data_IF_076612088176
#
_entry.id   IF_076612088176
#
_cell.length_a   1.000
_cell.length_b   1.000
_cell.length_c   1.000
_cell.angle_alpha   90.00
_cell.angle_beta   90.00
_cell.angle_gamma   90.00
#
_symmetry.space_group_name_H-M   'P 1'
#
loop_
_entity.id
_entity.type
_entity.pdbx_description
1 polymer ?
#
# COMPACT_ATOMS: atom_id res chain seq x y z
N UNK A 1 -34.65 -4.81 -71.89
CA UNK A 1 -34.19 -4.04 -70.83
C UNK A 1 -33.79 -4.97 -69.34
N UNK A 2 -32.98 -6.34 -69.55
CA UNK A 2 -33.22 -7.04 -68.18
C UNK A 2 -31.64 -7.49 -67.79
N UNK A 3 -31.02 -7.65 -68.94
CA UNK A 3 -29.44 -7.87 -69.38
C UNK A 3 -28.30 -6.89 -69.00
N UNK A 4 -28.82 -5.63 -68.86
CA UNK A 4 -28.03 -4.71 -68.28
C UNK A 4 -27.94 -4.44 -67.15
N UNK A 5 -29.10 -4.06 -66.31
CA UNK A 5 -28.89 -4.04 -64.89
C UNK A 5 -27.86 -4.93 -64.29
N UNK A 6 -27.89 -6.38 -64.29
CA UNK A 6 -26.83 -7.51 -63.57
C UNK A 6 -25.61 -6.98 -63.89
N UNK A 7 -25.06 -6.12 -64.84
CA UNK A 7 -23.88 -5.93 -64.78
C UNK A 7 -23.22 -4.80 -63.89
N UNK A 8 -23.86 -3.31 -63.58
CA UNK A 8 -23.98 -2.52 -62.76
C UNK A 8 -23.67 -3.13 -61.37
N UNK A 9 -24.79 -3.83 -61.05
CA UNK A 9 -25.08 -4.58 -59.30
C UNK A 9 -23.56 -5.54 -59.04
N UNK A 10 -22.77 -5.87 -60.00
CA UNK A 10 -21.39 -6.55 -59.41
C UNK A 10 -20.60 -5.52 -59.73
N UNK A 11 -20.02 -4.44 -59.85
CA UNK A 11 -19.16 -3.51 -59.68
C UNK A 11 -19.50 -2.83 -59.15
N UNK A 12 -20.77 -2.80 -58.47
CA UNK A 12 -20.52 -1.89 -57.34
C UNK A 12 -19.90 -2.52 -55.85
N UNK A 13 -20.04 -3.81 -55.70
CA UNK A 13 -19.52 -4.56 -54.77
C UNK A 13 -17.97 -4.62 -54.71
N UNK A 14 -16.97 -3.76 -55.70
CA UNK A 14 -15.54 -4.21 -56.22
C UNK A 14 -14.81 -3.10 -55.06
N UNK A 15 -15.61 -1.77 -54.85
CA UNK A 15 -15.15 -0.66 -54.43
C UNK A 15 -15.20 -0.58 -52.59
N UNK A 16 -15.32 -1.69 -51.91
CA UNK A 16 -14.56 -2.08 -50.50
C UNK A 16 -12.91 -1.43 -50.69
N UNK A 17 -13.00 0.06 -50.10
CA UNK A 17 -12.14 0.65 -49.90
C UNK A 17 -11.07 -0.29 -49.23
N UNK A 18 -9.82 -0.42 -49.85
CA UNK A 18 -8.70 -0.55 -49.09
C UNK A 18 -8.36 0.81 -48.20
N UNK A 19 -8.71 0.65 -46.80
CA UNK A 19 -7.94 1.83 -45.98
C UNK A 19 -6.22 1.63 -46.06
N UNK A 20 -5.72 2.36 -46.53
CA UNK A 20 -4.11 2.36 -46.63
C UNK A 20 -3.80 2.47 -45.24
N UNK A 21 -3.43 1.32 -44.80
CA UNK A 21 -2.50 1.11 -43.33
C UNK A 21 -1.46 1.75 -43.56
N UNK A 22 -1.67 2.91 -42.70
CA UNK A 22 -0.65 3.60 -42.33
C UNK A 22 0.63 2.91 -40.96
N UNK A 23 1.83 2.83 -40.93
CA UNK A 23 2.10 2.34 -40.29
C UNK A 23 3.33 3.77 -40.06
N UNK A 24 3.45 3.70 -38.31
CA UNK A 24 4.22 5.01 -37.49
C UNK A 24 5.31 4.12 -36.58
N UNK A 25 6.40 4.75 -36.85
CA UNK A 25 7.59 4.36 -36.08
C UNK A 25 7.69 5.22 -34.96
N UNK A 26 7.98 4.83 -33.75
CA UNK A 26 8.42 5.54 -32.57
C UNK A 26 9.12 4.71 -32.28
N UNK A 27 9.49 5.58 -30.48
CA UNK A 27 9.98 4.69 -28.70
C UNK A 27 8.57 4.80 -28.10
N UNK A 28 8.24 3.74 -27.86
CA UNK A 28 7.12 2.87 -26.78
C UNK A 28 7.83 2.13 -25.87
N UNK A 29 7.17 2.30 -24.89
CA UNK A 29 7.32 1.10 -23.55
C UNK A 29 6.64 0.17 -23.86
N UNK A 30 7.50 -1.26 -24.33
CA UNK A 30 7.68 -2.01 -24.67
C UNK A 30 7.61 -3.35 -23.48
N UNK A 31 6.08 -3.88 -22.88
CA UNK A 31 5.87 -4.24 -21.86
C UNK A 31 7.06 -5.86 -21.63
N UNK A 32 7.60 -5.90 -20.73
CA UNK A 32 8.39 -7.41 -20.33
C UNK A 32 6.95 -8.38 -19.34
N UNK A 33 6.92 -9.58 -19.68
CA UNK A 33 6.54 -10.21 -19.64
C UNK A 33 7.34 -11.84 -18.57
N UNK A 34 7.10 -11.47 -17.42
CA UNK A 34 7.11 -12.88 -16.79
C UNK A 34 5.12 -13.84 -16.69
N UNK A 35 5.63 -15.03 -17.44
CA UNK A 35 5.05 -15.98 -17.41
C UNK A 35 3.93 -16.26 -16.34
N UNK A 36 2.57 -16.79 -16.75
CA UNK A 36 2.16 -17.17 -15.39
C UNK A 36 2.33 -18.60 -14.89
N UNK A 37 2.68 -19.40 -16.09
CA UNK A 37 3.48 -20.68 -15.46
C UNK A 37 5.09 -19.75 -14.65
N UNK A 38 5.87 -19.20 -14.84
CA UNK A 38 7.30 -18.81 -14.23
C UNK A 38 6.58 -18.45 -12.45
N UNK A 39 5.50 -16.99 -12.55
CA UNK A 39 5.14 -16.71 -11.44
C UNK A 39 4.80 -17.59 -10.23
N UNK A 40 4.11 -18.94 -11.43
CA UNK A 40 3.59 -20.15 -10.20
C UNK A 40 4.09 -20.54 -9.59
N UNK A 41 5.21 -20.52 -10.30
CA UNK A 41 6.69 -21.12 -9.80
C UNK A 41 7.35 -20.56 -9.26
N UNK A 42 7.14 -19.57 -9.22
CA UNK A 42 8.09 -18.12 -8.12
C UNK A 42 7.69 -18.54 -6.68
N UNK A 43 8.53 -18.93 -6.16
CA UNK A 43 8.45 -19.28 -4.38
C UNK A 43 10.21 -19.59 -4.35
N UNK A 44 11.29 -18.51 -2.95
CA UNK A 44 12.19 -18.92 -2.89
C UNK A 44 12.56 -18.24 -1.84
N UNK A 45 13.20 -18.72 -0.37
CA UNK A 45 13.56 -18.54 0.57
C UNK A 45 15.11 -18.45 0.57
N UNK A 46 15.52 -16.98 0.37
CA UNK A 46 17.12 -16.82 0.00
C UNK A 46 17.94 -16.17 1.55
N UNK A 47 19.29 -15.50 1.49
CA UNK A 47 19.79 -14.72 2.77
C UNK A 47 21.20 -14.13 1.90
N UNK A 48 20.85 -12.47 2.35
CA UNK A 48 21.87 -11.75 2.05
C UNK A 48 21.48 -11.02 0.62
N UNK A 49 20.06 -10.67 1.12
CA UNK A 49 19.59 -9.90 -0.25
C UNK A 49 19.91 -8.20 0.84
N UNK A 50 20.21 -7.69 0.06
CA UNK A 50 20.22 -5.72 0.68
C UNK A 50 18.96 -5.27 1.00
N UNK A 51 18.40 -4.36 1.86
CA UNK A 51 16.95 -3.48 1.55
C UNK A 51 17.72 -2.55 0.44
N UNK A 52 16.93 -2.27 -0.50
CA UNK A 52 17.04 -1.50 -1.42
C UNK A 52 15.81 -0.04 -1.75
N UNK A 53 14.76 -0.90 -1.36
CA UNK A 53 13.17 -0.02 -1.91
C UNK A 53 12.31 -0.58 -0.72
N UNK A 54 12.52 -0.76 0.67
CA UNK A 54 11.59 -0.93 1.17
C UNK A 54 10.26 -0.44 1.48
N UNK A 55 9.31 -1.23 1.95
CA UNK A 55 7.72 -0.85 1.92
C UNK A 55 7.27 -0.99 3.18
N UNK A 56 5.81 -1.59 3.04
CA UNK A 56 5.33 -2.21 4.08
C UNK A 56 6.18 -3.14 5.54
N UNK A 57 5.67 -2.88 6.87
CA UNK A 57 6.08 -3.62 8.21
C UNK A 57 5.19 -4.74 8.19
N UNK A 58 5.44 -5.60 8.99
CA UNK A 58 4.94 -6.43 9.99
C UNK A 58 5.71 -7.20 11.01
N UNK A 59 4.87 -7.18 11.86
CA UNK A 59 5.53 -8.39 13.39
C UNK A 59 4.91 -9.22 13.75
N UNK A 60 5.38 -10.13 14.05
CA UNK A 60 5.18 -11.61 14.53
C UNK A 60 6.08 -11.96 15.70
N UNK A 61 5.62 -12.22 16.64
CA UNK A 61 6.71 -12.61 17.52
C UNK A 61 7.73 -12.00 17.77
N UNK A 62 8.86 -11.76 18.12
CA UNK A 62 10.46 -11.59 18.17
C UNK A 62 10.86 -10.78 16.34
N UNK A 63 9.96 -10.79 15.05
CA UNK A 63 10.64 -10.96 13.89
C UNK A 63 9.80 -9.67 13.45
N UNK A 64 10.41 -8.84 12.51
CA UNK A 64 9.78 -8.43 11.82
C UNK A 64 10.09 -8.90 10.48
N UNK A 65 9.28 -8.91 9.26
CA UNK A 65 8.67 -8.56 8.16
C UNK A 65 8.87 -7.48 7.32
N UNK A 66 9.30 -7.11 6.46
CA UNK A 66 9.48 -6.31 5.43
C UNK A 66 9.76 -6.02 4.32
N UNK A 67 8.97 -5.62 3.49
CA UNK A 67 8.25 -5.58 2.00
C UNK A 67 9.57 -5.05 1.11
N UNK A 68 10.30 -5.54 0.57
CA UNK A 68 10.98 -4.93 -0.48
C UNK A 68 10.36 -4.88 -2.06
N UNK A 69 9.77 -3.80 -2.63
CA UNK A 69 8.98 -3.37 -3.48
C UNK A 69 8.83 -4.42 -4.28
N UNK A 70 8.03 -4.75 -5.31
CA UNK A 70 7.99 -5.85 -6.07
C UNK A 70 8.56 -6.87 -6.65
N UNK A 71 9.34 -7.10 -5.07
CA UNK A 71 10.71 -8.15 -4.84
C UNK A 71 10.47 -9.41 -3.65
N UNK A 72 9.85 -9.13 -2.97
CA UNK A 72 9.69 -9.85 -1.95
C UNK A 72 9.62 -9.23 -0.50
N UNK A 73 9.66 -10.21 0.74
CA UNK A 73 9.91 -9.55 1.96
C UNK A 73 11.50 -10.27 2.63
N UNK A 74 11.80 -9.19 3.28
CA UNK A 74 12.73 -9.41 4.42
C UNK A 74 12.62 -9.81 5.66
N UNK A 75 12.94 -10.85 6.19
CA UNK A 75 13.10 -11.62 7.57
C UNK A 75 14.27 -10.84 8.75
N UNK A 76 13.62 -10.21 9.76
CA UNK A 76 14.72 -9.57 10.60
C UNK A 76 14.48 -9.94 11.60
N UNK A 77 15.32 -10.77 12.16
CA UNK A 77 15.36 -11.09 14.25
C UNK A 77 15.54 -9.52 14.70
N UNK A 78 14.83 -9.29 15.88
CA UNK A 78 14.64 -8.13 16.81
C UNK A 78 14.60 -8.85 18.20
N UNK A 79 15.02 -10.03 18.60
CA UNK A 79 15.34 -10.81 19.46
C UNK A 79 16.38 -9.82 20.45
N UNK A 80 17.18 -9.00 19.98
CA UNK A 80 17.85 -8.42 20.71
C UNK A 80 17.67 -6.90 19.54
N UNK A 81 17.10 -5.86 20.06
CA UNK A 81 16.89 -4.60 19.27
C UNK A 81 17.35 -3.63 19.50
N UNK A 82 19.30 -3.85 20.13
CA UNK A 82 20.14 -3.35 19.70
C UNK A 82 21.29 -3.35 18.74
N UNK A 83 20.78 -5.10 18.25
CA UNK A 83 21.64 -5.69 16.67
C UNK A 83 20.11 -6.32 16.06
N UNK A 84 19.53 -5.40 15.34
CA UNK A 84 19.13 -6.33 14.61
C UNK A 84 19.54 -6.66 13.24
N UNK A 85 18.98 -8.22 12.87
CA UNK A 85 19.47 -9.20 11.97
C UNK A 85 18.65 -9.02 11.12
N UNK A 86 19.06 -9.28 9.39
CA UNK A 86 18.33 -9.38 7.81
C UNK A 86 18.94 -11.22 8.49
N UNK A 87 17.78 -11.90 8.42
CA UNK A 87 17.92 -13.34 8.26
C UNK A 87 17.65 -14.35 7.25
N UNK A 88 16.38 -13.65 6.67
CA UNK A 88 16.31 -14.01 5.24
C UNK A 88 15.61 -13.39 4.21
N UNK A 89 15.50 -13.61 2.96
CA UNK A 89 14.33 -13.13 2.23
C UNK A 89 13.36 -13.61 1.43
N UNK A 90 12.50 -13.79 1.25
CA UNK A 90 10.82 -14.20 1.04
C UNK A 90 11.29 -14.15 -0.55
N UNK A 91 11.52 -14.70 -1.85
CA UNK A 91 10.70 -14.05 -3.14
C UNK A 91 9.41 -13.91 -3.17
N UNK A 92 8.82 -13.05 -3.55
CA UNK A 92 7.43 -13.27 -3.93
C UNK A 92 7.36 -12.24 -5.03
N UNK A 93 7.56 -12.27 -6.44
CA UNK A 93 7.57 -11.42 -7.05
C UNK A 93 6.60 -10.79 -7.21
N UNK A 94 6.39 -9.03 -7.60
CA UNK A 94 5.05 -8.47 -7.13
C UNK A 94 4.74 -8.11 -6.43
N UNK A 95 5.28 -8.63 -5.02
CA UNK A 95 4.78 -8.40 -4.18
C UNK A 95 4.90 -6.87 -3.44
N UNK A 96 3.84 -6.13 -3.02
CA UNK A 96 3.75 -5.23 -2.18
C UNK A 96 2.93 -4.57 -1.18
N UNK A 97 2.35 -5.93 -0.98
CA UNK A 97 1.33 -5.54 0.28
C UNK A 97 1.40 -7.07 1.16
N UNK A 98 1.46 -7.29 2.38
CA UNK A 98 1.31 -8.27 3.07
C UNK A 98 0.68 -8.03 4.28
N UNK A 99 0.00 -9.24 4.99
CA UNK A 99 -0.58 -9.03 5.91
C UNK A 99 -0.38 -10.51 7.02
N UNK A 100 -0.33 -10.69 8.31
CA UNK A 100 0.16 -11.28 9.23
C UNK A 100 -1.14 -11.55 9.97
N UNK A 101 -1.28 -12.95 10.63
CA UNK A 101 -2.40 -13.29 11.48
C UNK A 101 -1.98 -14.73 11.73
N UNK A 102 -1.84 -15.47 13.14
CA UNK A 102 -1.20 -15.97 13.87
C UNK A 102 -0.11 -16.53 13.28
N UNK A 103 0.28 -17.85 12.43
CA UNK A 103 1.19 -18.14 11.83
C UNK A 103 1.72 -17.96 10.72
N UNK A 104 0.93 -17.11 9.88
CA UNK A 104 0.03 -17.04 8.47
C UNK A 104 0.68 -15.74 8.25
N UNK A 105 1.58 -15.38 6.96
CA UNK A 105 1.52 -14.33 6.07
C UNK A 105 0.65 -14.36 4.93
N UNK A 106 0.13 -13.72 4.62
CA UNK A 106 -1.04 -13.26 3.35
C UNK A 106 -0.08 -12.06 2.51
N UNK A 107 0.63 -13.02 1.31
CA UNK A 107 1.23 -12.09 0.64
C UNK A 107 0.78 -11.62 -1.06
N UNK A 108 0.49 -10.16 -1.67
CA UNK A 108 0.31 -10.40 -2.83
C UNK A 108 1.53 -10.74 -3.74
N UNK A 109 1.32 -11.46 -4.78
CA UNK A 109 2.02 -11.78 -6.16
C UNK A 109 1.49 -11.48 -7.28
N UNK A 110 1.48 -9.73 -7.55
CA UNK A 110 0.61 -9.39 -8.97
C UNK A 110 -0.82 -9.71 -8.58
N UNK A 111 -1.32 -10.65 -9.68
CA UNK A 111 -2.70 -11.77 -9.93
C UNK A 111 -2.91 -12.17 -8.64
N UNK A 112 -2.09 -13.48 -7.93
CA UNK A 112 -2.22 -13.91 -7.36
C UNK A 112 -2.51 -13.54 -5.53
N UNK A 113 -2.54 -14.58 -4.91
CA UNK A 113 -2.36 -14.52 -3.49
C UNK A 113 -1.43 -15.18 -2.70
N UNK A 114 -0.44 -15.66 -2.05
CA UNK A 114 0.39 -16.53 -1.24
C UNK A 114 -0.02 -16.58 0.24
N UNK A 115 0.01 -17.62 0.48
CA UNK A 115 -0.16 -17.69 2.07
C UNK A 115 0.98 -18.63 2.51
N UNK A 116 2.11 -18.10 3.35
CA UNK A 116 2.81 -18.68 3.71
C UNK A 116 2.83 -19.01 5.24
N UNK A 117 3.67 -20.02 5.45
CA UNK A 117 3.80 -20.67 7.17
C UNK A 117 4.76 -20.16 7.82
N UNK A 118 4.79 -19.35 8.71
CA UNK A 118 5.82 -18.29 9.56
C UNK A 118 6.26 -19.09 10.75
N UNK A 119 5.62 -20.01 11.37
CA UNK A 119 5.46 -20.53 12.34
C UNK A 119 7.14 -20.72 12.62
N UNK A 120 8.09 -20.86 11.65
CA UNK A 120 9.84 -20.78 12.00
C UNK A 120 9.38 -19.77 10.79
N UNK A 121 9.98 -18.35 11.30
CA UNK A 121 9.85 -16.69 10.53
C UNK A 121 11.21 -17.03 9.71
N UNK A 122 12.19 -17.94 9.78
CA UNK A 122 13.28 -17.69 9.31
C UNK A 122 13.37 -18.94 8.23
N UNK A 123 12.32 -19.42 8.20
CA UNK A 123 12.55 -21.03 7.49
C UNK A 123 10.96 -20.64 6.59
N UNK A 124 10.27 -19.92 6.32
CA UNK A 124 8.99 -19.47 5.90
C UNK A 124 8.88 -20.64 4.61
N UNK A 125 7.47 -21.01 4.80
CA UNK A 125 7.05 -22.25 3.56
C UNK A 125 6.01 -21.29 3.14
N UNK A 126 5.76 -21.57 1.99
CA UNK A 126 4.58 -21.65 0.87
C UNK A 126 3.92 -23.02 0.97
N UNK A 127 2.72 -22.55 1.62
CA UNK A 127 1.37 -23.44 2.08
C UNK A 127 0.23 -23.49 1.00
N UNK A 128 -0.33 -22.44 0.48
CA UNK A 128 -1.25 -22.18 -0.64
C UNK A 128 -1.12 -21.23 -1.31
N UNK A 129 -1.37 -20.97 -3.04
CA UNK A 129 -1.31 -19.77 -3.85
C UNK A 129 -2.56 -19.76 -4.30
N UNK A 130 -3.44 -18.94 -4.16
CA UNK A 130 -4.57 -18.86 -4.58
C UNK A 130 -4.36 -17.64 -5.70
N UNK A 131 -4.37 -18.14 -6.69
CA UNK A 131 -4.33 -17.82 -8.82
C UNK A 131 -5.68 -16.74 -8.42
N UNK A 132 -5.24 -15.89 -9.54
CA UNK A 132 -6.46 -14.91 -10.16
C UNK A 132 -7.06 -13.93 -8.85
N UNK A 133 -6.86 -14.26 -7.88
CA UNK A 133 -7.77 -13.49 -6.83
C UNK A 133 -7.59 -11.68 -7.17
N UNK A 134 -6.84 -11.37 -7.50
CA UNK A 134 -6.58 -9.94 -7.79
C UNK A 134 -6.72 -9.47 -9.21
N UNK A 135 -7.07 -8.35 -9.58
CA UNK A 135 -6.97 -7.46 -10.76
C UNK A 135 -5.99 -7.51 -11.68
N UNK A 136 -5.63 -7.64 -12.83
CA UNK A 136 -4.75 -7.47 -13.43
C UNK A 136 -4.14 -5.88 -13.88
N UNK A 137 -2.72 -5.73 -12.38
CA UNK A 137 -2.46 -4.96 -12.91
C UNK A 137 -0.93 -3.96 -13.32
N UNK A 138 -0.78 -3.21 -13.92
CA UNK A 138 0.18 -2.93 -14.50
C UNK A 138 1.55 -1.99 -13.88
N UNK A 139 2.66 -2.27 -13.55
CA UNK A 139 3.78 -0.99 -12.87
C UNK A 139 4.36 -0.31 -13.83
N UNK A 140 4.67 0.90 -13.11
CA UNK A 140 4.50 2.46 -13.58
C UNK A 140 5.85 2.07 -14.80
N UNK A 141 6.05 3.30 -15.70
CA UNK A 141 6.45 2.99 -17.08
C UNK A 141 6.66 4.65 -17.46
N UNK A 142 7.53 4.96 -17.93
CA UNK A 142 8.02 6.27 -18.74
C UNK A 142 6.70 7.20 -19.12
N UNK A 143 6.49 7.90 -18.74
CA UNK A 143 5.10 8.99 -19.12
C UNK A 143 5.91 9.38 -20.99
N UNK A 144 7.27 9.76 -21.09
CA UNK A 144 7.85 10.40 -22.23
C UNK A 144 7.34 9.72 -23.06
N UNK A 145 6.89 8.17 -23.37
CA UNK A 145 6.93 7.73 -24.22
C UNK A 145 5.60 6.81 -24.06
N UNK A 146 4.80 6.35 -25.30
CA UNK A 146 3.75 5.99 -25.52
C UNK A 146 3.95 4.32 -25.07
N UNK A 147 2.72 3.73 -24.36
CA UNK A 147 3.01 2.24 -24.06
C UNK A 147 2.19 1.68 -24.82
N UNK A 148 3.25 0.53 -25.44
CA UNK A 148 2.68 -0.59 -26.61
C UNK A 148 1.95 -1.47 -25.59
N UNK A 149 1.00 -1.81 -27.16
CA UNK A 149 -0.08 -2.84 -26.79
C UNK A 149 0.15 -3.80 -25.63
N UNK A 150 -0.66 -4.13 -24.60
CA UNK A 150 -0.57 -5.13 -23.54
C UNK A 150 -1.30 -6.26 -24.07
N UNK A 151 -0.60 -7.77 -23.75
CA UNK A 151 -1.34 -9.31 -23.88
C UNK A 151 -0.93 -9.83 -22.49
N UNK A 152 -2.13 -9.93 -21.91
CA UNK A 152 -2.43 -10.37 -20.90
C UNK A 152 -2.00 -11.72 -20.83
N UNK A 153 -2.11 -12.92 -21.64
CA UNK A 153 -2.33 -13.79 -21.67
C UNK A 153 -0.42 -14.33 -21.99
N UNK A 154 0.22 -13.40 -22.05
CA UNK A 154 1.55 -13.59 -21.74
C UNK A 154 2.04 -13.59 -20.24
N UNK A 155 1.29 -13.03 -19.61
CA UNK A 155 1.52 -13.39 -18.18
C UNK A 155 1.46 -11.36 -17.55
N UNK A 156 2.54 -12.17 -15.93
CA UNK A 156 2.25 -10.68 -15.49
C UNK A 156 3.55 -9.38 -16.41
N UNK A 157 3.27 -8.37 -16.23
CA UNK A 157 4.25 -7.34 -16.42
C UNK A 157 5.03 -7.24 -15.32
N UNK A 158 6.75 -7.13 -15.10
CA UNK A 158 7.65 -6.76 -14.91
C UNK A 158 8.28 -5.62 -15.07
N UNK A 159 8.46 -5.14 -15.89
CA UNK A 159 8.64 -4.06 -16.22
C UNK A 159 8.45 -3.39 -17.83
N UNK A 160 9.07 -2.28 -18.45
CA UNK A 160 9.05 -2.14 -19.83
C UNK A 160 10.58 -1.97 -20.24
N UNK A 161 10.49 -2.09 -21.38
CA UNK A 161 11.94 -1.73 -22.28
C UNK A 161 11.62 -0.63 -22.94
N UNK A 162 12.40 0.77 -23.08
CA UNK A 162 11.60 1.76 -24.34
C UNK A 162 12.23 1.38 -25.51
N UNK A 163 11.97 1.13 -26.54
CA UNK A 163 12.45 0.29 -27.88
C UNK A 163 11.56 0.93 -28.89
N UNK A 164 12.13 1.10 -30.01
CA UNK A 164 11.50 1.77 -31.23
C UNK A 164 10.86 0.68 -32.04
N UNK A 165 9.60 0.82 -31.97
CA UNK A 165 8.60 0.17 -32.63
C UNK A 165 7.88 0.63 -33.63
N UNK A 166 7.59 -0.30 -34.78
CA UNK A 166 6.14 0.14 -35.69
C UNK A 166 5.37 -0.50 -35.41
N UNK A 167 3.89 0.34 -35.69
CA UNK A 167 2.59 0.42 -35.59
C UNK A 167 1.60 0.94 -36.65
N UNK A 168 0.60 0.29 -36.86
CA UNK A 168 -0.03 0.41 -37.89
C UNK A 168 -1.19 1.76 -37.09
N UNK A 169 -1.49 2.60 -37.14
CA UNK A 169 -1.91 3.62 -36.73
C UNK A 169 -3.21 4.26 -37.66
N UNK A 170 -4.70 4.35 -37.31
CA UNK A 170 -5.66 4.75 -37.56
C UNK A 170 -6.26 6.42 -37.02
N UNK A 171 -5.62 7.18 -38.10
CA UNK A 171 -6.35 8.85 -38.59
C UNK A 171 -6.17 9.63 -37.12
N UNK A 172 -5.85 8.86 -35.99
CA UNK A 172 -5.12 9.82 -34.88
C UNK A 172 -3.86 9.34 -34.57
N UNK A 173 -2.25 10.56 -34.81
CA UNK A 173 -1.04 10.26 -34.80
C UNK A 173 -0.45 10.44 -33.44
N UNK A 174 -1.46 10.13 -32.81
CA UNK A 174 -1.12 9.80 -31.48
C UNK A 174 -1.47 8.04 -30.13
N UNK A 175 -0.64 7.11 -30.70
CA UNK A 175 -1.04 5.84 -30.00
C UNK A 175 -0.93 6.13 -28.59
N UNK A 176 -2.01 6.99 -27.56
CA UNK A 176 -1.90 6.65 -26.29
C UNK A 176 -3.48 5.41 -26.25
N UNK A 177 -3.31 4.62 -25.83
CA UNK A 177 -4.07 3.63 -24.84
C UNK A 177 -3.40 4.21 -23.33
N UNK A 178 -4.40 5.10 -22.87
CA UNK A 178 -4.23 5.29 -21.66
C UNK A 178 -4.86 4.66 -20.35
N UNK A 179 -4.18 3.63 -20.14
CA UNK A 179 -4.53 2.56 -19.28
C UNK A 179 -4.50 3.83 -18.12
N UNK A 180 -6.05 3.96 -18.13
CA UNK A 180 -5.69 5.10 -16.29
C UNK A 180 -6.23 4.11 -14.95
N UNK A 181 -7.06 3.01 -15.39
CA UNK A 181 -7.39 2.28 -13.99
C UNK A 181 -6.45 0.77 -13.66
N UNK A 182 -5.49 0.17 -14.07
CA UNK A 182 -4.61 -0.80 -14.32
C UNK A 182 -2.91 -0.21 -12.90
N UNK A 183 -3.14 0.98 -12.71
CA UNK A 183 -1.70 1.52 -12.69
C UNK A 183 -1.52 1.37 -10.63
N UNK A 184 -0.31 0.68 -10.76
CA UNK A 184 0.48 -0.05 -9.22
C UNK A 184 0.93 1.46 -8.96
N UNK A 185 0.65 2.81 -9.26
CA UNK A 185 1.57 3.46 -9.01
C UNK A 185 0.50 4.75 -7.80
N UNK A 186 -0.99 4.69 -7.33
CA UNK A 186 -1.47 5.61 -6.49
C UNK A 186 -1.07 5.54 -5.32
N UNK A 187 -0.60 4.33 -4.79
CA UNK A 187 -0.56 4.02 -3.04
C UNK A 187 0.99 3.65 -2.97
N UNK A 188 2.11 3.34 -3.70
CA UNK A 188 2.80 1.94 -3.15
C UNK A 188 4.34 2.77 -3.33
N UNK A 189 4.41 4.04 -3.53
CA UNK A 189 5.78 4.13 -3.24
C UNK A 189 6.29 5.24 -2.00
N UNK A 190 6.09 5.14 -0.95
CA UNK A 190 6.27 5.38 0.20
C UNK A 190 5.92 4.71 1.34
N UNK A 191 7.16 4.30 1.32
CA UNK A 191 7.51 3.20 2.66
C UNK A 191 7.01 3.30 3.95
N UNK A 192 6.06 2.72 4.77
CA UNK A 192 5.37 3.02 6.13
C UNK A 192 5.42 1.75 7.00
N UNK A 193 5.17 2.18 8.41
CA UNK A 193 5.52 0.65 8.86
C UNK A 193 4.30 0.53 9.61
N UNK A 194 4.06 -0.80 10.27
CA UNK A 194 2.74 -1.08 11.05
C UNK A 194 3.17 -1.22 12.61
N UNK A 195 2.24 -0.68 13.88
CA UNK A 195 2.47 -1.09 14.63
C UNK A 195 1.64 -1.96 15.52
N UNK A 196 2.22 -2.93 16.68
CA UNK A 196 1.94 -4.26 16.74
C UNK A 196 1.20 -3.68 18.02
N UNK A 197 -0.05 -4.10 18.61
CA UNK A 197 -0.40 -4.07 20.31
C UNK A 197 -0.56 -5.73 19.82
N UNK A 198 -0.47 -6.21 21.11
CA UNK A 198 -0.26 -7.62 21.41
C UNK A 198 -1.21 -7.89 21.42
N UNK A 199 -2.19 -8.52 20.42
CA UNK A 199 -3.48 -9.58 20.67
C UNK A 199 -3.18 -9.63 18.81
N UNK A 200 -3.40 -10.73 18.50
CA UNK A 200 -3.23 -12.02 17.47
C UNK A 200 -3.92 -11.41 16.06
N UNK A 201 -4.70 -9.91 15.96
CA UNK A 201 -4.68 -9.55 14.63
C UNK A 201 -4.32 -8.07 14.29
N UNK A 202 -3.40 -8.78 13.07
CA UNK A 202 -2.23 -7.12 12.46
C UNK A 202 -3.14 -6.22 12.55
N UNK A 203 -2.53 -5.35 13.31
CA UNK A 203 -3.16 -4.16 12.97
C UNK A 203 -2.48 -3.23 11.96
N UNK A 204 -2.96 -3.29 10.93
CA UNK A 204 -2.59 -2.31 9.41
C UNK A 204 -2.62 -1.18 9.39
N UNK A 205 -0.98 -0.22 9.74
CA UNK A 205 -0.78 0.94 9.25
C UNK A 205 -1.16 2.10 8.66
N UNK A 206 -0.70 3.11 8.22
CA UNK A 206 -1.21 4.38 7.64
C UNK A 206 -1.31 4.11 6.25
N UNK A 207 -0.61 2.84 5.51
CA UNK A 207 -0.65 2.62 4.15
C UNK A 207 -0.81 1.37 4.22
N UNK A 208 -2.08 0.41 4.89
CA UNK A 208 -1.96 -0.90 4.67
C UNK A 208 -3.23 -1.06 3.77
N UNK A 209 -3.25 -1.41 2.46
CA UNK A 209 -4.21 -2.45 1.79
C UNK A 209 -4.38 -4.26 2.01
N UNK A 210 -3.76 -4.61 2.70
CA UNK A 210 -3.98 -5.60 3.41
C UNK A 210 -3.97 -5.54 4.95
N UNK A 211 -5.26 -5.75 5.50
CA UNK A 211 -5.65 -5.99 6.86
C UNK A 211 -6.25 -7.21 7.51
N UNK A 212 -5.58 -7.88 8.72
CA UNK A 212 -6.45 -9.15 9.05
C UNK A 212 -7.62 -8.57 10.21
N UNK A 213 -8.54 -9.45 10.16
CA UNK A 213 -9.53 -9.00 11.45
C UNK A 213 -10.47 -10.00 11.65
N UNK A 214 -10.77 -10.72 12.93
CA UNK A 214 -11.62 -12.09 13.44
C UNK A 214 -10.75 -13.41 12.45
N UNK A 215 -11.67 -13.41 11.45
CA UNK A 215 -11.00 -14.85 10.49
C UNK A 215 -11.06 -14.20 9.10
N UNK A 216 -10.79 -12.61 8.68
CA UNK A 216 -10.88 -12.65 7.36
C UNK A 216 -9.61 -11.25 7.75
N UNK A 217 -9.26 -11.84 5.76
CA UNK A 217 -8.29 -10.74 5.21
C UNK A 217 -9.20 -9.86 4.44
N UNK A 218 -8.91 -8.31 4.93
CA UNK A 218 -9.51 -7.37 3.80
C UNK A 218 -8.22 -6.84 3.22
N UNK A 219 -8.74 -7.28 1.86
CA UNK A 219 -7.65 -6.60 0.53
C UNK A 219 -8.44 -5.53 -0.35
N UNK A 220 -7.34 -4.13 -0.16
CA UNK A 220 -7.79 -3.37 -0.94
C UNK A 220 -7.31 -3.65 -2.44
N UNK A 221 -7.60 -3.86 -3.44
CA UNK A 221 -7.93 -4.69 -4.81
C UNK A 221 -7.23 -2.95 -5.58
N UNK A 222 -8.20 -2.33 -5.43
CA UNK A 222 -8.04 -0.83 -6.09
C UNK A 222 -8.38 0.23 -5.65
N UNK A 223 -8.84 1.96 -5.85
CA UNK A 223 -8.52 3.03 -5.35
C UNK A 223 -10.18 2.64 -5.03
N UNK A 224 -10.90 1.68 -5.36
CA UNK A 224 -12.07 1.77 -5.10
C UNK A 224 -12.80 0.39 -4.85
N UNK A 225 -12.29 -0.25 -4.67
CA UNK A 225 -12.55 -2.13 -4.46
C UNK A 225 -12.29 -2.53 -2.96
N UNK A 226 -12.89 -3.13 -1.81
CA UNK A 226 -12.44 -3.63 -1.13
C UNK A 226 -13.30 -5.49 -0.68
N UNK A 227 -11.78 -6.31 -0.93
CA UNK A 227 -12.38 -7.73 -0.84
C UNK A 227 -11.91 -8.02 0.45
N UNK A 228 -13.30 -8.66 1.16
CA UNK A 228 -13.24 -9.50 1.86
C UNK A 228 -13.16 -11.45 2.08
N UNK A 229 -12.10 -11.58 2.36
CA UNK A 229 -11.86 -13.08 2.29
C UNK A 229 -11.64 -13.55 3.19
N UNK A 230 -12.36 -14.44 3.45
CA UNK A 230 -12.54 -15.97 4.78
C UNK A 230 -10.96 -16.26 4.30
N UNK A 231 -10.87 -16.61 6.08
CA UNK A 231 -9.24 -17.21 6.01
C UNK A 231 -9.26 -18.29 7.67
N UNK A 232 -10.31 -18.47 7.67
CA UNK A 232 -10.41 -19.42 8.80
C UNK A 232 -9.90 -20.52 8.52
N UNK A 233 -10.62 -21.34 6.96
CA UNK A 233 -9.75 -22.15 6.60
C UNK A 233 -8.34 -22.24 5.19
N UNK A 234 -8.00 -22.27 5.59
CA UNK A 234 -6.56 -22.20 4.65
C UNK A 234 -6.67 -22.78 3.05
N UNK A 235 -7.29 -23.71 3.40
CA UNK A 235 -6.77 -25.20 1.95
C UNK A 235 -8.32 -24.33 1.85
N UNK A 236 -9.28 -23.59 2.04
CA UNK A 236 -10.40 -23.06 1.01
C UNK A 236 -10.43 -21.82 1.80
N UNK A 237 -9.72 -20.99 1.37
CA UNK A 237 -10.21 -19.21 1.04
C UNK A 237 -11.26 -18.93 -0.09
N UNK A 238 -12.27 -18.20 0.03
CA UNK A 238 -13.34 -17.60 -0.53
C UNK A 238 -13.39 -15.65 0.15
N UNK A 239 -13.42 -15.54 -1.15
CA UNK A 239 -13.82 -13.66 -1.42
C UNK A 239 -15.58 -14.04 -0.91
N UNK A 240 -16.14 -13.72 0.19
CA UNK A 240 -17.27 -13.45 0.74
C UNK A 240 -17.89 -12.20 0.24
N UNK A 241 -17.58 -11.05 0.33
CA UNK A 241 -17.88 -9.63 0.10
C UNK A 241 -16.66 -8.70 -0.89
N UNK A 242 -17.32 -8.31 -1.85
CA UNK A 242 -16.43 -7.13 -2.43
C UNK A 242 -17.47 -5.98 -2.49
N UNK A 243 -16.72 -5.01 -1.77
CA UNK A 243 -18.16 -3.43 -1.84
C UNK A 243 -17.00 -2.36 -2.29
N UNK A 244 -17.78 -1.69 -3.47
CA UNK A 244 -17.30 -0.80 -4.00
C UNK A 244 -17.53 0.44 -2.66
N UNK A 245 -16.21 1.15 -2.65
CA UNK A 245 -15.57 2.08 -2.27
C UNK A 245 -15.65 3.75 -3.03
N UNK A 246 -15.69 4.94 -2.72
CA UNK A 246 -15.56 6.10 -3.51
C UNK A 246 -13.98 6.88 -2.87
N UNK A 247 -14.02 8.05 -3.83
CA UNK A 247 -12.85 8.94 -3.27
C UNK A 247 -11.65 8.55 -2.66
N UNK A 248 -11.04 7.50 -3.98
CA UNK A 248 -9.95 7.22 -4.25
C UNK A 248 -9.36 6.58 -2.61
N UNK A 249 -9.43 5.41 -2.24
CA UNK A 249 -9.32 4.97 -1.13
C UNK A 249 -7.70 4.05 -1.24
N UNK A 250 -6.92 4.83 -0.21
CA UNK A 250 -5.44 3.74 -0.50
C UNK A 250 -5.26 3.10 0.77
N UNK A 251 -5.93 3.14 2.12
CA UNK A 251 -5.46 2.65 3.21
C UNK A 251 -6.33 1.95 3.87
N UNK A 252 -6.28 0.98 4.82
CA UNK A 252 -7.28 0.17 6.07
C UNK A 252 -6.21 -0.32 6.91
N UNK A 253 -6.92 0.56 8.34
CA UNK A 253 -6.47 0.43 9.64
C UNK A 253 -7.85 -0.17 10.50
N UNK A 254 -7.83 -0.72 11.51
CA UNK A 254 -8.79 -1.54 12.27
C UNK A 254 -8.23 -0.79 13.83
N UNK A 255 -9.32 -0.32 14.41
CA UNK A 255 -9.62 0.02 15.98
C UNK A 255 -10.97 -0.12 16.34
N UNK A 256 -11.17 -0.90 17.50
CA UNK A 256 -12.42 -1.13 17.73
C UNK A 256 -13.72 -1.50 16.97
N UNK A 257 -13.18 -3.04 16.89
CA UNK A 257 -14.15 -3.37 15.72
C UNK A 257 -14.96 -2.78 14.62
N UNK A 258 -13.68 -1.93 14.09
CA UNK A 258 -14.11 -0.99 12.85
C UNK A 258 -13.44 -0.47 11.67
N UNK A 259 -13.39 -1.12 10.45
CA UNK A 259 -12.37 -0.76 9.67
C UNK A 259 -12.12 0.66 8.87
N UNK A 260 -11.55 1.17 9.45
CA UNK A 260 -11.25 2.95 9.09
C UNK A 260 -10.49 2.38 7.44
N UNK A 261 -10.60 3.19 6.70
CA UNK A 261 -10.58 3.27 4.94
C UNK A 261 -10.33 4.93 4.98
N UNK A 262 -8.82 5.10 4.53
CA UNK A 262 -8.28 6.23 4.02
C UNK A 262 -8.90 6.56 2.17
N UNK A 263 -8.66 8.33 2.10
CA UNK A 263 -8.88 8.04 0.90
C UNK A 263 -8.61 9.63 0.27
N UNK A 264 -8.26 9.63 -0.20
CA UNK A 264 -7.68 11.28 -0.88
C UNK A 264 -8.13 11.97 -0.05
N UNK A 265 -9.20 12.07 0.28
CA UNK A 265 -10.42 13.76 1.28
C UNK A 265 -11.11 13.10 2.25
N UNK A 266 -10.65 11.92 2.98
CA UNK A 266 -11.68 11.59 3.78
C UNK A 266 -11.39 10.25 4.72
N UNK A 267 -11.66 9.87 5.28
CA UNK A 267 -12.35 8.45 6.00
C UNK A 267 -13.46 7.67 6.08
N UNK A 268 -13.72 6.92 5.68
CA UNK A 268 -14.55 6.08 5.97
C UNK A 268 -14.43 5.30 7.06
N UNK A 269 -15.56 5.11 7.46
CA UNK A 269 -16.01 4.17 8.63
C UNK A 269 -16.76 2.84 8.25
N UNK A 270 -16.70 1.83 8.52
CA UNK A 270 -17.05 0.49 8.60
C UNK A 270 -17.00 -0.06 9.67
N UNK A 271 -18.52 -0.58 9.73
CA UNK A 271 -18.71 -1.69 10.89
C UNK A 271 -18.18 -2.61 10.63
N UNK A 272 -17.26 -3.81 11.88
CA UNK A 272 -17.04 -5.19 11.40
C UNK A 272 -17.81 -6.29 12.46
N UNK A 273 -19.14 -5.92 12.81
CA UNK A 273 -20.26 -6.82 13.81
C UNK A 273 -20.30 -8.58 12.56
N UNK A 274 -20.13 -8.03 11.35
CA UNK A 274 -20.12 -9.30 10.28
C UNK A 274 -18.88 -8.93 9.81
N UNK A 275 -18.08 -9.38 10.44
CA UNK A 275 -16.64 -9.50 9.09
C UNK A 275 -16.57 -9.74 7.96
N UNK A 276 -17.41 -10.26 7.43
CA UNK A 276 -17.86 -11.16 6.25
C UNK A 276 -18.21 -10.16 5.14
N UNK A 277 -19.07 -9.16 5.83
CA UNK A 277 -19.78 -7.94 5.02
C UNK A 277 -19.74 -6.86 5.39
N UNK A 278 -18.57 -6.16 5.56
CA UNK A 278 -18.16 -4.87 6.41
C UNK A 278 -19.19 -4.01 6.24
N UNK A 279 -19.51 -2.86 7.07
CA UNK A 279 -21.22 -2.41 6.95
C UNK A 279 -20.39 -0.69 7.02
N UNK A 280 -20.85 0.08 5.52
CA UNK A 280 -20.74 1.01 5.93
C UNK A 280 -21.57 2.06 7.09
N UNK A 281 -20.88 3.33 7.89
CA UNK A 281 -21.49 4.16 8.36
C UNK A 281 -21.33 5.14 8.12
N UNK A 282 -19.98 6.16 7.88
CA UNK A 282 -19.95 7.21 7.51
C UNK A 282 -18.63 7.65 6.57
N UNK A 283 -18.90 8.59 6.41
CA UNK A 283 -17.43 9.49 6.21
C UNK A 283 -16.92 10.77 7.19
N UNK A 284 -15.92 10.74 7.36
CA UNK A 284 -15.62 12.09 7.44
C UNK A 284 -14.40 12.85 6.25
N UNK A 285 -14.78 13.97 5.95
CA UNK A 285 -14.64 14.90 4.97
C UNK A 285 -13.15 15.77 5.36
N UNK A 286 -12.15 15.64 5.20
CA UNK A 286 -11.01 16.39 5.26
C UNK A 286 -10.36 17.08 4.05
N UNK A 287 -9.78 18.30 4.26
CA UNK A 287 -8.90 18.84 3.35
C UNK A 287 -8.07 17.60 2.42
N UNK A 288 -8.04 17.58 1.11
CA UNK A 288 -7.04 16.49 0.11
C UNK A 288 -5.80 16.34 0.91
N UNK A 289 -5.47 14.77 0.94
CA UNK A 289 -4.09 14.92 1.43
C UNK A 289 -4.08 13.40 1.49
N UNK A 290 -3.07 12.91 1.44
CA UNK A 290 -2.84 11.30 1.89
C UNK A 290 -2.25 10.73 2.88
N UNK A 291 -2.37 11.56 4.20
CA UNK A 291 -1.52 11.36 5.28
C UNK A 291 -2.04 10.66 6.15
N UNK A 292 -1.36 9.72 6.92
CA UNK A 292 -1.59 8.93 7.92
C UNK A 292 -2.71 9.03 8.85
N UNK A 293 -3.34 8.31 9.08
CA UNK A 293 -4.64 8.12 10.39
C UNK A 293 -4.07 7.39 11.48
N UNK A 294 -4.47 7.53 12.85
CA UNK A 294 -4.20 6.89 13.96
C UNK A 294 -5.16 6.99 14.72
N UNK A 295 -5.84 5.72 15.50
CA UNK A 295 -7.15 5.78 16.72
C UNK A 295 -6.50 5.25 18.35
N UNK A 296 -7.15 6.23 18.83
CA UNK A 296 -6.88 5.65 20.37
C UNK A 296 -8.34 5.92 20.58
N UNK A 297 -9.03 4.41 20.94
CA UNK A 297 -10.50 5.04 21.60
C UNK A 297 -11.44 5.74 20.85
N UNK A 298 -11.85 7.00 21.48
CA UNK A 298 -12.86 7.90 20.52
C UNK A 298 -12.22 8.99 20.05
N UNK A 299 -10.71 8.87 19.53
CA UNK A 299 -10.37 9.85 18.69
C UNK A 299 -9.75 8.85 17.51
N UNK A 300 -9.48 9.85 16.66
CA UNK A 300 -8.88 9.73 15.24
C UNK A 300 -7.57 11.10 15.36
N UNK A 301 -6.54 10.62 15.08
CA UNK A 301 -5.45 11.71 14.24
C UNK A 301 -4.68 11.63 13.27
N UNK A 302 -4.80 12.62 12.92
CA UNK A 302 -4.79 13.01 11.08
C UNK A 302 -3.56 14.39 10.95
N UNK A 303 -2.21 13.78 10.42
CA UNK A 303 -1.32 14.36 9.77
C UNK A 303 -2.13 14.74 8.59
N UNK A 304 -1.64 16.13 8.21
CA UNK A 304 -2.07 16.87 6.98
C UNK A 304 -1.00 17.69 6.13
N UNK A 305 -0.42 17.28 5.05
CA UNK A 305 0.77 17.45 4.31
C UNK A 305 0.33 17.63 2.92
N UNK A 306 1.46 19.15 2.99
CA UNK A 306 2.06 19.88 1.28
C UNK A 306 2.91 19.35 0.61
N UNK A 307 2.89 19.19 -0.64
CA UNK A 307 4.31 18.96 -1.44
C UNK A 307 3.80 17.24 -1.29
N UNK A 308 3.06 16.28 -0.95
CA UNK A 308 2.88 15.12 -1.43
C UNK A 308 2.16 15.13 -2.86
N UNK A 309 1.67 13.82 -3.43
CA UNK A 309 0.77 14.18 -4.75
C UNK A 309 -0.38 14.53 -5.05
N UNK A 310 -0.86 14.35 -3.52
CA UNK A 310 -2.28 14.77 -3.43
C UNK A 310 -2.51 15.65 -3.55
N UNK A 311 -1.58 16.51 -3.48
CA UNK A 311 -1.96 18.53 -3.62
C UNK A 311 -2.26 19.17 -1.98
N UNK A 312 -2.44 18.71 -1.40
CA UNK A 312 -2.60 19.31 -0.06
C UNK A 312 -2.20 20.53 -0.13
N UNK A 313 -2.62 21.32 0.74
CA UNK A 313 -2.47 22.99 0.66
C UNK A 313 -2.19 23.72 1.95
N UNK A 314 -2.17 22.61 2.70
CA UNK A 314 -2.16 22.87 4.45
C UNK A 314 -1.06 22.34 5.09
N UNK A 315 -0.52 22.25 6.03
CA UNK A 315 0.76 21.27 6.74
C UNK A 315 -0.35 21.56 8.43
N UNK A 316 -0.87 20.21 8.46
CA UNK A 316 -2.13 20.01 9.84
C UNK A 316 -1.52 18.94 10.33
N UNK A 317 -1.83 18.99 11.60
CA UNK A 317 -2.53 18.11 12.98
C UNK A 317 -4.26 18.07 12.86
N UNK A 318 -4.72 17.52 12.56
CA UNK A 318 -6.23 17.21 13.12
C UNK A 318 -6.48 16.13 14.18
N UNK A 319 -8.02 16.93 15.24
CA UNK A 319 -8.52 15.71 16.10
C UNK A 319 -9.79 15.63 16.13
N UNK A 320 -9.75 14.75 15.55
CA UNK A 320 -11.39 13.98 15.49
C UNK A 320 -11.85 13.27 16.65
N UNK A 321 -13.20 13.36 17.10
CA UNK A 321 -13.91 12.88 17.53
C UNK A 321 -14.28 11.81 16.80
N UNK A 322 -14.52 10.71 17.33
CA UNK A 322 -15.02 9.12 16.72
C UNK A 322 -15.89 8.71 17.65
N UNK A 323 -16.20 9.15 18.89
CA UNK A 323 -17.41 8.13 19.52
C UNK A 323 -18.55 7.79 19.09
N UNK A 324 -19.01 8.29 18.16
CA UNK A 324 -20.54 8.42 17.32
C UNK A 324 -19.60 8.04 16.01
N UNK A 325 -19.43 7.04 15.31
CA UNK A 325 -19.00 6.58 14.11
C UNK A 325 -19.68 6.78 13.37
N UNK A 326 -21.05 7.17 13.09
CA UNK A 326 -22.25 7.85 12.10
C UNK A 326 -22.10 8.94 12.05
N UNK A 327 -21.38 10.05 12.99
CA UNK A 327 -21.25 11.59 12.96
C UNK A 327 -19.32 11.88 13.67
N UNK A 328 -18.61 11.59 12.64
CA UNK A 328 -17.34 11.53 13.30
C UNK A 328 -17.30 13.55 12.82
N UNK A 329 -16.58 14.15 14.28
CA UNK A 329 -16.46 15.52 14.29
C UNK A 329 -15.21 15.96 14.48
N UNK A 330 -14.79 17.05 13.72
CA UNK A 330 -13.18 17.28 13.85
C UNK A 330 -13.18 18.29 15.15
N UNK A 331 -12.86 18.21 16.31
CA UNK A 331 -12.76 18.52 17.43
C UNK A 331 -11.44 19.84 17.32
N UNK A 332 -10.59 19.52 16.76
CA UNK A 332 -9.56 20.71 16.63
C UNK A 332 -8.46 20.50 15.22
N UNK A 333 -7.76 21.70 15.30
CA UNK A 333 -6.64 21.59 14.15
C UNK A 333 -5.78 22.57 14.46
N UNK A 334 -4.37 21.67 14.22
CA UNK A 334 -3.36 22.65 14.95
C UNK A 334 -2.43 22.60 13.39
N UNK A 335 -1.54 24.09 13.16
CA UNK A 335 -0.38 24.23 12.06
C UNK A 335 0.42 23.66 12.58
N UNK A 336 1.66 22.88 11.65
CA UNK A 336 2.63 21.98 11.34
C UNK A 336 3.13 22.39 10.55
N UNK A 337 4.44 22.23 10.93
CA UNK A 337 5.66 22.55 9.78
C UNK A 337 5.49 21.62 8.17
N UNK A 338 5.74 20.49 8.42
CA UNK A 338 5.73 19.21 7.34
C UNK A 338 5.63 17.34 8.29
N UNK A 339 4.34 17.66 8.44
CA UNK A 339 4.15 16.66 9.62
C UNK A 339 4.24 15.27 8.05
N UNK A 340 4.48 14.12 8.49
CA UNK A 340 4.91 13.00 8.14
C UNK A 340 3.62 11.89 8.71
N UNK A 341 4.17 10.79 9.18
CA UNK A 341 4.10 9.60 9.98
C UNK A 341 3.87 10.66 11.36
N UNK A 342 2.72 9.65 12.06
CA UNK A 342 2.61 9.85 13.39
C UNK A 342 2.14 8.38 13.69
N UNK A 343 1.94 8.30 15.56
CA UNK A 343 2.25 6.94 16.08
C UNK A 343 1.37 7.22 17.58
N UNK A 344 0.48 6.79 18.13
CA UNK A 344 -0.09 6.49 19.19
C UNK A 344 0.14 5.75 19.96
N UNK A 345 0.40 5.85 21.81
CA UNK A 345 0.73 4.97 22.59
C UNK A 345 0.27 5.62 23.79
N UNK A 346 -1.11 5.35 24.59
CA UNK A 346 -1.80 5.64 25.65
C UNK A 346 -1.41 6.82 26.05
N UNK A 347 -1.88 7.21 25.23
CA UNK A 347 -2.27 8.84 25.48
C UNK A 347 -0.38 10.03 24.71
N UNK A 348 0.01 8.99 24.54
CA UNK A 348 1.42 9.80 24.21
C UNK A 348 1.53 9.72 22.07
N UNK A 349 1.56 10.64 21.68
CA UNK A 349 1.26 11.21 20.88
C UNK A 349 2.72 11.50 20.12
N UNK A 350 3.20 10.65 18.52
CA UNK A 350 4.22 10.67 18.40
C UNK A 350 4.23 11.50 16.99
N UNK A 351 4.95 12.59 16.40
CA UNK A 351 4.46 13.14 15.29
C UNK A 351 5.80 13.53 14.61
N UNK A 352 5.97 12.62 13.60
CA UNK A 352 7.10 13.10 12.66
C UNK A 352 7.00 14.27 11.58
N UNK A 353 8.15 15.23 11.75
CA UNK A 353 7.78 16.00 10.92
C UNK A 353 9.18 16.36 9.59
N UNK A 354 9.69 15.04 9.60
CA UNK A 354 11.04 14.97 8.55
C UNK A 354 11.98 16.09 9.43
N UNK A 355 12.48 16.88 7.98
CA UNK A 355 13.79 17.47 8.70
C UNK A 355 13.26 18.46 10.18
N UNK A 356 12.55 18.82 10.35
CA UNK A 356 11.87 19.47 11.11
C UNK A 356 11.97 18.24 13.25
N UNK A 357 12.66 17.74 12.57
CA UNK A 357 12.50 16.48 13.99
C UNK A 357 11.30 15.70 14.09
N UNK A 358 11.49 14.46 15.30
CA UNK A 358 10.72 13.82 16.04
C UNK A 358 9.61 14.80 16.97
N UNK A 359 8.06 15.11 16.85
CA UNK A 359 7.99 15.71 18.38
C UNK A 359 7.04 14.96 19.14
N UNK A 360 6.70 14.67 20.48
CA UNK A 360 6.44 14.41 21.27
C UNK A 360 5.30 15.09 22.06
N UNK A 361 3.75 14.68 22.19
CA UNK A 361 2.78 15.48 22.80
C UNK A 361 1.86 14.41 23.74
N UNK A 362 1.31 15.10 24.43
CA UNK A 362 0.30 14.71 25.19
C UNK A 362 -0.94 14.90 24.88
N UNK A 363 -1.66 13.99 24.23
CA UNK A 363 -2.90 13.57 23.01
C UNK A 363 -4.09 13.86 23.93
N UNK A 364 -4.20 13.66 25.54
CA UNK A 364 -5.09 13.94 26.42
C UNK A 364 -6.06 15.40 26.56
N UNK A 365 -4.87 15.97 26.01
CA UNK A 365 -5.18 17.68 26.00
C UNK A 365 -5.89 17.83 24.15
N UNK A 366 -6.63 16.94 23.83
CA UNK A 366 -7.08 16.94 22.62
C UNK A 366 -7.79 18.97 21.85
N UNK A 367 -8.31 19.61 22.81
CA UNK A 367 -8.19 20.89 22.01
C UNK A 367 -6.76 21.90 21.87
N UNK A 368 -5.75 21.76 22.87
CA UNK A 368 -4.79 22.26 22.70
C UNK A 368 -3.37 21.49 22.97
N UNK A 369 -3.19 20.06 22.04
CA UNK A 369 -2.13 19.13 21.92
C UNK A 369 -0.31 19.77 21.64
N UNK A 370 -0.56 20.90 20.69
CA UNK A 370 0.76 21.80 20.26
C UNK A 370 1.17 22.21 21.49
N UNK A 371 0.02 22.87 22.71
CA UNK A 371 0.57 23.47 22.98
C UNK A 371 1.21 22.53 24.80
N UNK A 372 1.01 21.47 24.77
CA UNK A 372 1.35 20.48 25.85
C UNK A 372 2.38 19.47 24.77
N UNK A 373 3.30 20.22 24.38
CA UNK A 373 4.88 19.16 23.58
C UNK A 373 5.52 18.59 24.86
N UNK A 374 5.57 17.36 25.11
CA UNK A 374 6.46 16.89 26.00
C UNK A 374 7.96 17.27 25.53
N UNK A 375 8.35 16.82 24.51
CA UNK A 375 9.52 16.83 24.21
C UNK A 375 9.60 17.20 22.18
N UNK A 376 10.70 17.26 22.09
CA UNK A 376 11.03 17.78 20.25
C UNK A 376 12.76 17.29 20.20
N UNK A 377 13.33 16.26 19.32
CA UNK A 377 14.12 15.91 18.84
C UNK A 377 14.26 16.27 17.24
N UNK A 378 14.38 17.35 17.12
CA UNK A 378 14.95 17.76 15.76
C UNK A 378 16.16 17.33 15.05
N UNK A 379 17.08 16.06 15.25
CA UNK A 379 17.80 15.27 14.54
C UNK A 379 17.09 13.88 14.63
N UNK A 380 16.18 13.95 15.03
CA UNK A 380 15.14 12.98 14.41
C UNK A 380 14.64 12.41 13.07
N UNK A 381 14.97 12.70 11.66
CA UNK A 381 14.72 12.66 10.74
C UNK A 381 13.78 11.80 9.94
N UNK A 382 12.56 11.16 11.09
CA UNK A 382 11.42 10.42 10.45
C UNK A 382 10.73 10.75 9.27
N UNK A 383 10.15 9.44 8.88
CA UNK A 383 8.96 9.89 7.75
C UNK A 383 7.39 9.15 8.37
N UNK A 384 7.93 8.25 9.23
CA UNK A 384 7.05 7.01 10.02
C UNK A 384 7.52 6.83 11.24
N UNK A 385 6.67 6.41 11.99
CA UNK A 385 6.86 5.83 13.66
C UNK A 385 5.73 4.64 13.82
N UNK A 386 6.32 4.05 14.57
CA UNK A 386 5.41 3.22 15.57
C UNK A 386 5.88 3.16 17.08
N UNK A 387 5.06 3.21 17.66
CA UNK A 387 5.33 2.53 19.20
C UNK A 387 4.73 1.69 19.20
N UNK A 388 5.49 0.58 20.29
CA UNK A 388 5.05 -0.76 20.35
C UNK A 388 6.18 -1.15 21.54
N UNK A 389 5.46 -1.37 22.76
CA UNK A 389 6.11 -2.33 23.76
C UNK A 389 7.23 -1.36 24.66
N UNK A 390 7.18 0.01 24.88
CA UNK A 390 8.52 0.99 24.84
C UNK A 390 9.65 0.62 23.74
N UNK A 391 9.36 0.46 22.74
CA UNK A 391 10.58 0.76 21.32
C UNK A 391 9.43 1.60 20.24
N UNK A 392 10.38 2.86 20.15
CA UNK A 392 10.09 3.43 18.52
C UNK A 392 10.36 2.94 17.52
N UNK A 393 9.78 2.02 16.51
CA UNK A 393 10.11 1.44 15.17
C UNK A 393 10.06 3.31 14.21
N UNK A 394 10.85 3.69 13.86
CA UNK A 394 11.03 5.13 13.02
C UNK A 394 11.85 4.27 11.50
N UNK A 395 10.65 5.38 10.62
CA UNK A 395 11.96 4.78 9.24
C UNK A 395 12.09 6.83 9.02
N UNK A 396 13.61 6.54 8.87
CA UNK A 396 14.17 8.01 8.24
C UNK A 396 14.94 7.39 6.24
N UNK A 397 15.52 8.73 6.08
CA UNK A 397 15.79 8.55 5.16
C UNK A 397 16.65 7.70 4.08
N UNK A 398 17.22 7.02 5.25
CA UNK A 398 18.45 6.23 4.96
C UNK A 398 18.35 5.03 5.79
N UNK A 399 17.14 4.56 6.49
CA UNK A 399 16.41 3.15 7.02
C UNK A 399 15.75 3.16 8.23
N UNK A 400 15.64 2.06 8.84
CA UNK A 400 15.02 1.77 9.76
C UNK A 400 15.56 1.54 11.20
N UNK A 401 15.25 2.36 11.76
CA UNK A 401 15.42 2.60 13.36
C UNK A 401 14.59 2.55 14.81
N UNK A 402 15.05 1.95 15.40
CA UNK A 402 14.62 1.47 16.85
C UNK A 402 15.22 2.43 18.23
N UNK A 403 14.19 3.06 18.58
CA UNK A 403 14.29 3.81 19.79
C UNK A 403 13.74 3.44 21.07
N UNK A 404 14.04 3.69 21.75
CA UNK A 404 13.88 3.29 23.67
C UNK A 404 12.90 4.83 23.43
N UNK A 405 11.96 4.52 24.22
CA UNK A 405 11.05 5.69 24.34
C UNK A 405 10.42 6.07 25.64
N UNK A 406 11.07 5.05 26.80
CA UNK A 406 10.84 4.72 27.99
C UNK A 406 10.68 6.21 28.99
N UNK A 407 11.65 6.30 28.53
CA UNK A 407 11.91 8.29 28.68
C UNK A 407 11.42 9.08 27.76
N UNK A 408 9.90 9.81 27.86
CA UNK A 408 9.81 10.13 26.38
C UNK A 408 10.77 11.58 26.73
N UNK A 409 11.12 12.55 27.32
CA UNK A 409 11.80 13.14 27.46
C UNK A 409 13.47 13.28 27.19
N UNK A 410 13.98 11.82 26.77
CA UNK A 410 15.08 11.45 26.33
C UNK A 410 14.62 9.69 25.62
N UNK A 411 14.28 10.15 24.09
CA UNK A 411 14.52 9.01 23.61
C UNK A 411 16.16 8.36 23.50
N UNK A 412 16.45 7.47 23.01
CA UNK A 412 17.51 7.15 22.65
C UNK A 412 17.45 5.75 21.12
N UNK A 413 18.53 5.63 20.27
CA UNK A 413 18.70 5.15 19.77
C UNK A 413 19.28 3.62 19.81
N UNK A 414 18.32 2.47 19.99
CA UNK A 414 18.98 1.33 20.16
C UNK A 414 19.67 0.67 18.96
N UNK A 415 19.09 0.36 17.94
CA UNK A 415 19.61 -0.15 16.89
C UNK A 415 19.03 0.61 15.63
N UNK A 416 19.83 0.25 14.26
CA UNK A 416 19.32 0.37 13.06
C UNK A 416 19.59 -0.83 12.03
N UNK A 417 18.70 -0.88 11.10
CA UNK A 417 19.19 -1.58 9.43
C UNK A 417 18.77 -0.55 8.27
N UNK A 418 20.21 -0.38 7.91
CA UNK A 418 20.30 0.54 6.86
C UNK A 418 20.08 0.39 5.52
N UNK A 419 19.30 1.23 4.56
CA UNK A 419 18.89 0.64 2.99
C UNK A 419 20.22 1.01 2.19
N UNK A 420 20.25 -0.16 1.08
CA UNK A 420 21.69 -0.11 0.54
C UNK A 420 21.59 1.35 -0.91
N UNK A 421 22.20 1.63 -1.25
CA UNK A 421 22.45 3.00 -2.03
C UNK A 421 21.49 2.41 -3.48
N UNK A 422 20.91 2.88 -3.82
CA UNK A 422 19.84 2.65 -5.12
C UNK A 422 21.11 2.81 -6.56
N UNK A 423 21.63 1.69 -6.70
CA UNK A 423 22.71 1.92 -7.94
C UNK A 423 21.60 3.26 -9.13
#
# INVERSE_FOLDING_TARGET
MKRLLILFSIIGLALTSCEDKRLQTYMANVPVYMSYEALRSSFDVVSGVSMEKPGKISFYGSHMFINEYQKGIHVVDLSDPTQPELKAFIEVPGNVDMAIRNDQLFAESFVDLLVIDITNPEQPELTERIEDLFEYVIPPYDYDYPLDEIDEKKGVITGYDVKKITREVYNNPYPWPIYWDYRLESSFADGGMTGANSNTYGVGGSMARFITYDDYLYALESSWKLKSINIANIDNLKVENELSLWGNVETLFIADAHLYVGTSNGMHILDLANPGAPNFLSTYQHITACDPVVVEGDRAYVTLRTGNWCGGTQNLLEVIDISDKYEPIRLSSFSMKKPYGLGIDNGTLFVCEGEYGLKVYDATYENSITSHLIAAFPGINAYDVIPMESFLFMIGEDGFYIYDYSDLNNISILGSLLISPSE
#
